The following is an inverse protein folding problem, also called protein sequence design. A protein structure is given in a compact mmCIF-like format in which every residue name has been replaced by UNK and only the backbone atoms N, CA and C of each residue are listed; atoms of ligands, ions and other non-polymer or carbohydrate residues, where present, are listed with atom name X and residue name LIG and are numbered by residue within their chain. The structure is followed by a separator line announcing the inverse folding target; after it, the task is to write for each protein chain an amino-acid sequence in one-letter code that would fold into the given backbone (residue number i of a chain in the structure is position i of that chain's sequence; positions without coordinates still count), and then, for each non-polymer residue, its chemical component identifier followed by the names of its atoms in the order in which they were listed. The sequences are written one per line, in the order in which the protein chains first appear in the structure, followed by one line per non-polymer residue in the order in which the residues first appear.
data_IF_852248104892
#
_entry.id   IF_852248104892
#
_cell.length_a   1.000
_cell.length_b   1.000
_cell.length_c   1.000
_cell.angle_alpha   90.00
_cell.angle_beta   90.00
_cell.angle_gamma   90.00
#
_symmetry.space_group_name_H-M   'P 1'
#
loop_
_entity.id
_entity.type
_entity.pdbx_description
1 polymer ?
#
# COMPACT_ATOMS: atom_id res chain seq x y z
N UNK A 1 -25.04 59.29 0.97
CA UNK A 1 -23.74 58.73 0.58
C UNK A 1 -23.12 58.35 2.11
N UNK A 2 -22.90 57.36 2.46
CA UNK A 2 -22.41 57.34 3.86
C UNK A 2 -20.92 56.92 3.59
N UNK A 3 -19.90 57.74 4.51
CA UNK A 3 -18.33 57.22 4.04
C UNK A 3 -18.00 55.53 3.93
N UNK A 4 -17.33 55.71 3.41
CA UNK A 4 -16.31 54.39 3.05
C UNK A 4 -15.52 53.41 4.34
N UNK A 5 -15.73 54.29 5.62
CA UNK A 5 -14.75 53.97 6.29
C UNK A 5 -15.83 53.05 7.28
N UNK A 6 -17.09 53.23 7.04
CA UNK A 6 -18.02 53.11 8.21
C UNK A 6 -18.46 51.36 7.60
N UNK A 7 -18.14 50.70 6.25
CA UNK A 7 -18.51 49.60 6.12
C UNK A 7 -17.19 48.33 6.67
N UNK A 8 -16.35 48.79 6.67
CA UNK A 8 -15.65 48.22 7.48
C UNK A 8 -15.47 47.90 8.59
N UNK A 9 -15.97 48.68 9.73
CA UNK A 9 -15.85 48.00 10.99
C UNK A 9 -16.85 47.29 10.79
N UNK A 10 -18.10 47.43 10.41
CA UNK A 10 -19.56 46.46 9.86
C UNK A 10 -18.74 45.28 10.10
N UNK A 11 -18.17 44.77 8.88
CA UNK A 11 -17.77 43.35 8.56
C UNK A 11 -16.89 42.28 9.77
N UNK A 12 -15.83 43.44 10.05
CA UNK A 12 -15.10 43.34 11.22
C UNK A 12 -15.91 42.76 12.41
N UNK A 13 -16.90 43.63 12.98
CA UNK A 13 -17.97 43.10 14.25
C UNK A 13 -18.85 41.60 13.79
N UNK A 14 -18.93 41.58 12.64
CA UNK A 14 -19.93 40.32 12.41
C UNK A 14 -19.09 38.98 12.32
N UNK A 15 -17.63 39.19 11.80
CA UNK A 15 -16.49 38.05 12.03
C UNK A 15 -16.20 37.68 13.30
N UNK A 16 -16.16 39.21 13.89
CA UNK A 16 -15.98 38.42 15.43
C UNK A 16 -16.90 37.71 16.48
N UNK A 17 -17.90 38.12 15.96
CA UNK A 17 -19.41 37.79 16.40
C UNK A 17 -19.56 36.16 16.13
N UNK A 18 -18.74 35.75 15.30
CA UNK A 18 -19.35 33.81 14.29
C UNK A 18 -17.83 33.35 14.91
N UNK A 19 -16.71 33.75 15.06
CA UNK A 19 -15.75 33.28 15.96
C UNK A 19 -15.71 33.10 17.18
N UNK A 20 -16.70 33.77 18.33
CA UNK A 20 -17.12 33.65 19.38
C UNK A 20 -17.94 32.93 19.52
N UNK A 21 -18.97 32.49 18.82
CA UNK A 21 -19.82 31.39 18.96
C UNK A 21 -19.32 29.87 18.36
N UNK A 22 -18.14 30.07 17.77
CA UNK A 22 -17.71 28.70 17.22
C UNK A 22 -16.60 28.34 18.70
N UNK A 23 -16.18 29.51 19.35
CA UNK A 23 -15.28 29.09 20.34
C UNK A 23 -16.32 28.56 21.48
N UNK A 24 -17.48 29.35 21.57
CA UNK A 24 -18.38 29.31 23.09
C UNK A 24 -19.27 27.49 22.88
N UNK A 25 -19.33 27.33 21.11
CA UNK A 25 -20.04 25.73 21.14
C UNK A 25 -18.90 24.84 20.95
N UNK A 26 -17.74 25.07 20.78
CA UNK A 26 -16.02 24.16 20.97
C UNK A 26 -15.97 23.66 22.56
N UNK A 27 -17.03 24.47 23.82
CA UNK A 27 -16.59 24.53 24.72
C UNK A 27 -17.48 23.35 25.38
N UNK A 28 -18.69 22.89 25.27
CA UNK A 28 -19.90 21.97 25.70
C UNK A 28 -20.31 21.22 24.36
N UNK A 29 -19.07 20.20 23.97
CA UNK A 29 -19.26 19.13 23.53
C UNK A 29 -18.45 18.00 23.55
N UNK A 30 -17.87 18.03 25.05
CA UNK A 30 -16.78 16.75 25.56
C UNK A 30 -17.81 15.62 25.88
N UNK A 31 -18.58 15.27 24.71
CA UNK A 31 -19.12 14.18 25.39
C UNK A 31 -18.64 13.08 25.78
N UNK A 32 -18.26 13.02 27.27
CA UNK A 32 -17.53 11.80 28.14
C UNK A 32 -17.65 10.12 27.40
N UNK A 33 -16.58 10.41 26.94
CA UNK A 33 -16.60 9.20 26.39
C UNK A 33 -17.09 7.84 27.80
N UNK A 34 -17.83 7.00 27.10
CA UNK A 34 -18.24 6.18 28.41
C UNK A 34 -17.15 5.29 28.88
N UNK A 35 -16.96 4.83 30.12
CA UNK A 35 -15.38 4.20 30.64
C UNK A 35 -15.86 2.61 30.23
N UNK A 36 -15.04 1.81 29.80
CA UNK A 36 -14.94 0.65 29.23
C UNK A 36 -15.45 -0.15 29.99
N UNK A 37 -15.85 -0.19 31.05
CA UNK A 37 -17.04 -0.97 32.02
C UNK A 37 -18.18 -0.80 31.92
N UNK A 38 -18.84 1.08 31.79
CA UNK A 38 -20.40 1.04 31.57
C UNK A 38 -20.71 0.64 29.72
N UNK A 39 -19.62 0.30 29.32
CA UNK A 39 -20.25 -0.26 27.42
C UNK A 39 -20.62 -1.27 28.00
N UNK A 40 -19.72 -2.17 28.58
CA UNK A 40 -19.89 -4.10 28.96
C UNK A 40 -21.54 -4.13 29.90
N UNK A 41 -21.73 -3.17 30.28
CA UNK A 41 -22.93 -3.08 31.39
C UNK A 41 -24.81 -2.90 30.44
N UNK A 42 -24.18 -2.27 28.62
CA UNK A 42 -25.61 -1.53 28.08
C UNK A 42 -25.43 -3.17 27.07
N UNK A 43 -24.24 -3.49 26.40
CA UNK A 43 -23.77 -4.04 25.31
C UNK A 43 -25.07 -5.83 26.11
N UNK A 44 -25.13 -6.22 27.92
CA UNK A 44 -25.82 -7.27 28.49
C UNK A 44 -27.46 -7.14 27.95
N UNK A 45 -27.90 -5.68 28.56
CA UNK A 45 -29.26 -5.48 28.02
C UNK A 45 -29.72 -5.49 26.79
N UNK A 46 -28.91 -5.61 25.77
CA UNK A 46 -29.03 -5.76 24.17
C UNK A 46 -29.19 -7.19 23.84
N UNK A 47 -28.16 -7.69 24.49
CA UNK A 47 -28.17 -9.18 23.94
C UNK A 47 -29.55 -10.39 24.67
N UNK A 48 -30.02 -9.58 25.65
CA UNK A 48 -31.45 -10.38 25.88
C UNK A 48 -32.36 -10.13 24.98
N UNK A 49 -32.66 -8.74 24.79
CA UNK A 49 -33.73 -8.59 23.33
C UNK A 49 -33.54 -9.37 22.29
N UNK A 50 -32.45 -9.91 21.88
CA UNK A 50 -31.94 -10.82 20.89
C UNK A 50 -32.72 -12.49 21.18
N UNK A 51 -32.80 -12.40 22.44
CA UNK A 51 -33.11 -13.73 22.21
C UNK A 51 -34.17 -14.35 22.21
N UNK A 52 -34.96 -13.42 22.18
CA UNK A 52 -36.98 -13.82 21.95
C UNK A 52 -37.29 -13.70 20.74
N UNK A 53 -36.89 -13.42 19.71
CA UNK A 53 -37.12 -13.25 18.52
C UNK A 53 -36.92 -14.75 17.40
N UNK A 54 -35.79 -15.71 17.59
CA UNK A 54 -34.86 -16.14 17.08
C UNK A 54 -34.83 -17.69 17.15
N UNK A 55 -35.80 -18.20 17.31
CA UNK A 55 -36.12 -19.47 16.99
C UNK A 55 -36.44 -20.04 15.71
N UNK A 56 -35.27 -19.98 14.83
CA UNK A 56 -34.89 -20.73 13.48
C UNK A 56 -33.75 -20.99 12.95
N UNK A 57 -33.40 -21.70 12.90
CA UNK A 57 -31.99 -22.56 12.16
C UNK A 57 -30.23 -22.50 12.66
N UNK A 58 -30.56 -23.05 13.76
CA UNK A 58 -29.53 -23.55 14.21
C UNK A 58 -28.90 -24.50 13.32
N UNK A 59 -27.94 -24.72 12.02
CA UNK A 59 -27.45 -25.75 11.40
C UNK A 59 -25.58 -25.58 11.80
N UNK A 60 -24.97 -25.66 12.54
CA UNK A 60 -23.42 -25.43 12.97
C UNK A 60 -22.55 -25.72 11.32
N UNK A 61 -23.43 -26.58 10.18
CA UNK A 61 -22.44 -26.84 9.39
C UNK A 61 -22.50 -25.19 8.50
N UNK A 62 -23.27 -24.37 8.92
CA UNK A 62 -23.34 -23.38 8.02
C UNK A 62 -22.08 -21.78 8.43
N UNK A 63 -21.45 -22.15 9.30
CA UNK A 63 -20.28 -21.26 10.20
C UNK A 63 -19.46 -21.43 9.24
N UNK A 64 -18.92 -20.61 7.95
CA UNK A 64 -17.95 -20.41 7.61
C UNK A 64 -17.45 -22.14 6.91
N UNK A 65 -17.71 -22.34 5.94
CA UNK A 65 -16.90 -22.78 5.26
C UNK A 65 -15.78 -21.95 4.48
N UNK A 66 -14.41 -22.28 5.40
CA UNK A 66 -13.56 -20.88 5.46
C UNK A 66 -12.67 -21.13 3.84
N UNK A 67 -12.88 -20.57 3.15
CA UNK A 67 -12.15 -20.35 2.07
C UNK A 67 -10.89 -20.97 1.51
N UNK A 68 -10.31 -21.91 1.52
CA UNK A 68 -9.25 -22.80 1.63
C UNK A 68 -8.03 -21.46 1.14
N UNK A 69 -7.19 -21.50 2.35
CA UNK A 69 -6.52 -20.21 2.73
C UNK A 69 -5.52 -20.07 0.82
N UNK A 70 -5.16 -18.93 0.55
CA UNK A 70 -4.10 -19.24 -0.67
C UNK A 70 -3.16 -19.47 -0.21
N UNK A 71 -2.20 -19.91 -1.19
CA UNK A 71 -0.81 -20.38 -1.39
C UNK A 71 -0.23 -20.06 -2.48
N UNK A 72 0.77 -19.54 -2.05
CA UNK A 72 1.73 -19.29 -3.06
C UNK A 72 2.07 -20.38 -3.94
N UNK A 73 2.18 -20.19 -5.70
CA UNK A 73 2.45 -21.52 -5.93
C UNK A 73 3.99 -21.16 -6.54
N UNK A 74 3.66 -19.59 -7.61
CA UNK A 74 4.94 -19.48 -8.47
C UNK A 74 4.81 -17.25 -7.83
N UNK A 75 6.35 -17.66 -8.00
CA UNK A 75 6.97 -16.13 -7.70
C UNK A 75 7.87 -15.96 -8.93
N UNK A 76 8.13 -15.04 -9.87
CA UNK A 76 8.73 -14.36 -10.81
C UNK A 76 8.81 -12.82 -10.69
N UNK A 77 10.01 -12.78 -10.66
CA UNK A 77 10.37 -11.37 -11.63
C UNK A 77 10.66 -11.06 -12.80
N UNK A 78 10.77 -9.63 -13.53
CA UNK A 78 10.97 -9.21 -14.81
C UNK A 78 11.46 -8.59 -14.35
N UNK A 79 12.89 -7.45 -15.71
CA UNK A 79 13.35 -6.36 -16.07
C UNK A 79 12.42 -5.62 -16.69
N UNK A 80 11.78 -4.35 -16.22
CA UNK A 80 11.52 -3.24 -17.36
C UNK A 80 12.00 -2.20 -17.88
N UNK A 81 12.95 -2.35 -18.82
CA UNK A 81 13.86 -1.37 -19.95
C UNK A 81 13.09 -0.07 -20.15
N UNK A 82 12.67 0.33 -19.51
CA UNK A 82 12.14 2.19 -19.60
C UNK A 82 12.52 2.70 -21.02
N UNK A 83 13.71 2.16 -21.65
CA UNK A 83 14.06 2.91 -22.36
C UNK A 83 14.78 1.88 -23.63
N UNK A 84 14.06 1.04 -24.42
CA UNK A 84 14.17 0.62 -25.62
C UNK A 84 13.64 1.39 -26.59
N UNK A 85 14.69 2.34 -26.62
CA UNK A 85 14.88 3.17 -27.31
C UNK A 85 16.59 3.53 -28.75
N UNK A 86 17.03 2.56 -28.12
CA UNK A 86 18.32 2.26 -29.13
C UNK A 86 18.75 0.63 -29.56
N UNK A 87 18.40 0.59 -30.58
CA UNK A 87 19.23 0.04 -31.77
C UNK A 87 20.76 -0.09 -31.21
N UNK A 88 21.51 -0.42 -30.59
CA UNK A 88 22.63 0.28 -30.11
C UNK A 88 23.49 0.25 -28.06
N UNK A 89 22.78 -1.09 -28.14
CA UNK A 89 22.44 -0.95 -26.56
C UNK A 89 23.62 -0.84 -25.60
N UNK A 90 24.86 -0.60 -26.33
CA UNK A 90 26.38 0.04 -25.18
C UNK A 90 26.79 1.23 -26.22
N UNK A 91 26.45 1.58 -27.31
CA UNK A 91 26.88 2.95 -28.02
C UNK A 91 26.47 4.01 -27.25
N UNK A 92 27.45 5.09 -27.27
CA UNK A 92 27.09 6.30 -26.52
C UNK A 92 26.58 7.14 -28.16
N UNK A 93 25.38 7.81 -27.86
CA UNK A 93 24.71 8.46 -28.91
C UNK A 93 25.74 9.40 -29.28
N UNK A 94 25.89 9.54 -30.38
CA UNK A 94 26.91 10.62 -31.26
C UNK A 94 26.29 11.41 -31.09
N UNK A 95 26.35 12.73 -30.60
CA UNK A 95 25.47 14.04 -30.60
C UNK A 95 26.25 14.95 -31.79
N UNK A 96 24.80 15.52 -32.34
CA UNK A 96 25.42 16.50 -33.47
C UNK A 96 26.44 17.92 -33.13
N UNK A 97 26.14 18.48 -31.64
CA UNK A 97 26.54 19.80 -31.22
C UNK A 97 26.64 19.31 -29.59
N UNK A 98 27.21 20.65 -28.85
CA UNK A 98 27.43 20.79 -27.70
C UNK A 98 26.18 21.11 -27.12
N UNK A 99 25.09 21.61 -27.77
CA UNK A 99 23.68 22.05 -27.95
C UNK A 99 22.47 20.98 -27.70
N UNK A 100 23.06 19.95 -28.81
CA UNK A 100 22.23 19.17 -29.03
C UNK A 100 20.64 18.17 -27.52
N UNK A 101 19.91 19.03 -27.63
CA UNK A 101 19.11 18.56 -26.59
C UNK A 101 18.50 17.03 -26.15
N UNK A 102 19.47 16.00 -26.90
CA UNK A 102 19.24 14.77 -26.87
C UNK A 102 20.56 14.39 -25.75
N UNK A 103 21.87 15.42 -25.77
CA UNK A 103 22.27 15.54 -25.16
C UNK A 103 22.30 15.47 -23.14
N UNK A 104 21.22 16.51 -22.93
CA UNK A 104 20.87 16.83 -21.64
C UNK A 104 19.22 15.96 -21.35
N UNK A 105 19.27 14.87 -22.00
CA UNK A 105 18.25 13.71 -21.92
C UNK A 105 18.81 12.34 -21.80
N UNK A 106 20.32 12.33 -21.90
CA UNK A 106 20.84 11.23 -21.72
C UNK A 106 21.64 11.10 -20.86
N UNK A 107 21.29 10.25 -19.34
CA UNK A 107 21.98 10.16 -18.08
C UNK A 107 22.87 8.82 -18.63
N UNK A 108 23.48 8.72 -19.62
CA UNK A 108 24.32 7.77 -19.87
C UNK A 108 23.82 6.15 -20.37
N UNK A 109 25.44 5.62 -20.45
CA UNK A 109 24.87 3.81 -21.06
C UNK A 109 24.33 3.22 -20.13
N UNK A 110 24.79 3.71 -18.75
CA UNK A 110 23.89 2.85 -17.64
C UNK A 110 22.62 3.00 -17.42
N UNK A 111 21.61 4.39 -17.90
CA UNK A 111 20.40 4.71 -17.53
C UNK A 111 19.73 3.52 -18.97
N UNK A 112 20.28 3.16 -19.84
CA UNK A 112 19.52 1.77 -20.84
C UNK A 112 19.41 0.58 -19.43
N UNK A 113 20.37 0.66 -18.58
CA UNK A 113 19.77 -0.62 -17.34
C UNK A 113 18.39 -0.34 -17.52
N UNK A 114 17.88 -1.65 -16.99
CA UNK A 114 16.27 -1.73 -16.44
C UNK A 114 16.73 -1.20 -14.84
N UNK A 115 16.23 -0.46 -14.62
CA UNK A 115 15.85 0.37 -13.40
C UNK A 115 14.32 0.15 -12.80
N UNK A 116 13.32 -0.62 -13.22
CA UNK A 116 12.39 -1.02 -12.88
C UNK A 116 12.47 -2.36 -12.93
N UNK A 117 11.74 -2.99 -12.23
CA UNK A 117 11.37 -4.45 -12.43
C UNK A 117 9.60 -4.62 -11.76
N UNK A 118 9.11 -5.70 -12.63
CA UNK A 118 7.74 -6.54 -12.15
C UNK A 118 7.96 -7.52 -11.23
N UNK A 119 7.27 -7.53 -9.97
CA UNK A 119 7.47 -8.97 -9.25
C UNK A 119 5.65 -9.48 -9.48
N UNK A 120 6.17 -10.77 -10.05
CA UNK A 120 4.10 -11.53 -10.51
C UNK A 120 4.27 -12.43 -9.31
N UNK A 121 3.27 -13.13 -8.28
CA UNK A 121 3.25 -13.69 -7.44
C UNK A 121 2.18 -14.35 -7.85
N UNK A 122 1.95 -15.84 -7.94
CA UNK A 122 0.53 -16.26 -8.30
C UNK A 122 0.22 -17.02 -6.83
N UNK A 123 -1.19 -17.39 -6.33
CA UNK A 123 -2.08 -18.33 -5.93
C UNK A 123 -2.50 -19.53 -6.73
N UNK A 124 -2.51 -20.44 -5.56
CA UNK A 124 -3.34 -21.43 -5.77
C UNK A 124 -4.83 -21.43 -6.29
N UNK A 125 -5.08 -19.98 -5.78
CA UNK A 125 -7.01 -20.01 -5.63
C UNK A 125 -6.91 -18.88 -6.95
N UNK A 126 -5.76 -18.99 -8.19
CA UNK A 126 -6.24 -18.33 -9.33
C UNK A 126 -5.97 -16.36 -9.03
N UNK A 127 -5.28 -15.65 -7.43
CA UNK A 127 -5.27 -14.61 -7.36
C UNK A 127 -3.96 -14.68 -7.47
N UNK A 128 -3.68 -13.20 -9.07
CA UNK A 128 -2.58 -12.97 -9.25
C UNK A 128 -2.35 -11.74 -8.77
N UNK A 129 -0.85 -11.26 -7.66
CA UNK A 129 -0.21 -10.03 -7.61
C UNK A 129 0.64 -9.64 -8.84
N UNK A 130 0.71 -8.24 -8.42
CA UNK A 130 1.40 -7.28 -9.38
C UNK A 130 2.10 -5.94 -8.53
N UNK A 131 3.69 -6.64 -8.23
CA UNK A 131 4.44 -5.22 -7.60
C UNK A 131 5.70 -5.04 -8.37
N UNK A 132 5.09 -3.26 -8.32
CA UNK A 132 6.59 -2.75 -9.12
C UNK A 132 7.79 -2.41 -8.35
N UNK A 133 8.89 -2.44 -8.35
CA UNK A 133 10.21 -1.65 -7.87
C UNK A 133 11.63 -1.69 -9.05
N UNK A 134 12.24 -1.56 -8.27
CA UNK A 134 13.44 -1.33 -8.78
C UNK A 134 14.71 -2.12 -8.76
N UNK A 135 16.02 -1.69 -9.17
CA UNK A 135 16.73 -2.89 -8.95
C UNK A 135 17.33 -3.12 -10.10
N UNK A 136 16.79 -3.33 -11.53
CA UNK A 136 17.03 -3.99 -12.39
C UNK A 136 16.84 -5.79 -12.78
N UNK A 137 18.15 -6.10 -13.53
CA UNK A 137 18.35 -8.16 -13.84
C UNK A 137 19.24 -8.20 -12.03
N UNK A 138 20.01 -7.15 -11.46
CA UNK A 138 20.40 -7.55 -9.99
C UNK A 138 19.37 -7.61 -8.86
N UNK A 139 18.46 -6.95 -8.94
CA UNK A 139 16.78 -7.42 -8.16
C UNK A 139 16.63 -8.47 -8.57
N UNK A 140 16.05 -8.81 -9.51
CA UNK A 140 15.67 -9.86 -10.56
C UNK A 140 16.66 -11.21 -9.37
N UNK A 141 17.41 -11.45 -9.68
CA UNK A 141 18.71 -11.85 -9.26
C UNK A 141 18.51 -12.75 -7.52
N UNK A 142 18.16 -11.66 -7.04
CA UNK A 142 18.15 -11.81 -5.63
C UNK A 142 16.54 -12.79 -5.31
N UNK A 143 15.81 -11.97 -6.08
CA UNK A 143 14.30 -12.59 -5.98
C UNK A 143 14.46 -14.16 -6.36
N UNK A 144 15.19 -14.31 -7.28
CA UNK A 144 14.85 -16.11 -8.06
C UNK A 144 15.81 -16.40 -7.22
N UNK A 145 17.23 -15.99 -6.64
CA UNK A 145 18.28 -17.01 -5.86
C UNK A 145 18.19 -16.97 -4.43
N UNK A 146 17.21 -16.16 -4.40
CA UNK A 146 16.61 -16.31 -2.56
C UNK A 146 15.42 -16.11 -2.39
N UNK A 147 15.10 -14.46 -2.34
CA UNK A 147 13.58 -14.28 -1.63
C UNK A 147 12.76 -15.13 -2.26
N UNK A 148 11.92 -15.67 -3.57
CA UNK A 148 11.66 -16.42 -3.63
C UNK A 148 11.21 -18.02 -3.02
N UNK A 149 12.03 -18.30 -2.30
CA UNK A 149 12.37 -19.50 -2.09
C UNK A 149 11.83 -19.96 -0.64
N UNK A 150 11.59 -18.31 0.08
CA UNK A 150 10.88 -18.06 1.61
C UNK A 150 9.09 -17.68 1.33
N UNK A 151 8.79 -17.43 -0.21
CA UNK A 151 7.35 -17.15 -0.25
C UNK A 151 6.55 -18.62 -0.97
N UNK A 152 7.65 -18.91 -1.22
CA UNK A 152 6.48 -20.51 -2.29
C UNK A 152 5.83 -21.57 -0.86
N UNK A 153 4.56 -21.66 -0.94
CA UNK A 153 3.66 -22.70 -0.33
C UNK A 153 3.42 -21.63 0.98
N UNK A 154 3.82 -20.33 1.22
CA UNK A 154 3.23 -19.50 1.83
C UNK A 154 1.96 -18.77 1.82
N UNK A 155 1.15 -18.94 2.99
CA UNK A 155 0.01 -17.66 2.86
C UNK A 155 0.44 -15.93 2.34
N UNK A 156 -0.19 -15.83 1.10
CA UNK A 156 -0.03 -14.57 1.07
C UNK A 156 -0.29 -13.60 1.79
N UNK A 157 -1.30 -13.91 2.36
CA UNK A 157 -2.18 -12.92 3.56
C UNK A 157 -1.26 -12.66 4.77
N UNK A 158 -0.38 -12.85 5.29
CA UNK A 158 0.70 -12.80 6.21
C UNK A 158 1.85 -12.04 5.84
N UNK A 159 1.58 -11.04 5.21
CA UNK A 159 2.08 -9.95 4.39
C UNK A 159 3.61 -9.71 5.94
N UNK A 160 2.74 -9.06 6.84
CA UNK A 160 4.17 -8.31 7.59
C UNK A 160 4.96 -9.68 8.23
N UNK A 161 4.55 -11.11 8.58
CA UNK A 161 4.97 -12.13 8.46
C UNK A 161 6.56 -12.40 7.40
N UNK A 162 5.89 -12.29 6.42
CA UNK A 162 6.54 -12.72 4.61
C UNK A 162 7.99 -11.49 4.96
N UNK A 163 7.22 -10.41 5.41
CA UNK A 163 7.91 -8.94 4.94
C UNK A 163 9.25 -9.43 6.15
N UNK A 164 9.33 -9.57 7.32
CA UNK A 164 9.75 -9.67 8.38
C UNK A 164 11.06 -10.95 8.26
N UNK A 165 10.50 -11.91 7.70
CA UNK A 165 11.27 -13.36 7.28
C UNK A 165 12.47 -12.31 5.92
N UNK A 166 11.50 -12.09 4.99
CA UNK A 166 12.65 -11.95 3.79
C UNK A 166 13.85 -10.91 3.96
N UNK A 167 13.15 -9.67 5.23
CA UNK A 167 14.48 -8.63 5.83
C UNK A 167 15.66 -9.55 6.17
N UNK A 168 15.07 -10.04 7.76
CA UNK A 168 15.71 -10.82 8.27
C UNK A 168 16.74 -11.93 7.39
N UNK A 169 16.67 -12.31 6.41
CA UNK A 169 16.71 -13.21 5.82
C UNK A 169 18.67 -12.76 4.98
N UNK A 170 18.19 -11.18 4.67
CA UNK A 170 18.96 -10.68 4.19
C UNK A 170 19.92 -9.47 4.44
N UNK A 171 19.85 -9.83 6.18
CA UNK A 171 20.50 -8.53 7.07
C UNK A 171 22.20 -8.57 6.73
N UNK A 172 22.72 -9.69 6.24
CA UNK A 172 24.01 -9.72 6.00
C UNK A 172 24.36 -8.95 4.75
N UNK A 173 24.17 -8.74 4.04
CA UNK A 173 24.17 -8.31 2.41
C UNK A 173 22.76 -6.97 2.34
N UNK A 174 22.08 -7.09 3.22
CA UNK A 174 21.06 -6.48 2.09
C UNK A 174 19.96 -5.62 3.05
N UNK A 175 20.59 -4.77 3.99
CA UNK A 175 20.12 -3.62 4.86
C UNK A 175 19.49 -2.32 4.41
N UNK A 176 19.97 -2.47 3.14
CA UNK A 176 19.68 -1.14 2.28
C UNK A 176 20.06 -1.21 0.91
N UNK A 177 19.63 -0.25 0.54
CA UNK A 177 20.24 -0.69 -1.54
C UNK A 177 19.13 -1.47 -2.19
N UNK A 178 20.16 -2.41 -2.92
CA UNK A 178 19.22 -3.25 -4.01
C UNK A 178 18.21 -4.34 -3.07
N UNK A 179 18.55 -4.57 -2.17
CA UNK A 179 18.25 -5.66 -1.68
C UNK A 179 16.52 -5.19 -1.17
N UNK A 180 16.90 -4.34 -0.60
CA UNK A 180 15.29 -3.60 -0.20
C UNK A 180 14.45 -3.26 -1.07
N UNK A 181 14.91 -2.53 -2.73
CA UNK A 181 14.21 -2.31 -3.79
C UNK A 181 13.06 -3.61 -4.09
N UNK A 182 14.38 -4.79 -4.54
CA UNK A 182 13.65 -6.46 -4.74
C UNK A 182 12.70 -6.81 -3.81
N UNK A 183 12.82 -6.60 -2.41
CA UNK A 183 12.12 -7.19 -1.11
C UNK A 183 10.37 -5.93 -1.65
N UNK A 184 11.06 -4.57 -1.90
CA UNK A 184 9.38 -3.62 -1.91
C UNK A 184 8.61 -3.88 -3.11
N UNK A 185 9.31 -5.07 -4.39
CA UNK A 185 8.20 -5.40 -5.37
C UNK A 185 7.62 -6.27 -4.95
N UNK A 186 7.98 -7.46 -3.92
CA UNK A 186 7.31 -8.58 -3.28
C UNK A 186 6.56 -8.07 -2.73
N UNK A 187 6.79 -7.14 -1.37
CA UNK A 187 5.76 -6.48 -0.90
C UNK A 187 4.65 -6.30 -1.28
N UNK A 188 4.70 -4.83 -2.23
CA UNK A 188 3.67 -4.60 -3.02
C UNK A 188 2.52 -5.61 -3.42
N UNK A 189 3.08 -6.52 -4.33
CA UNK A 189 2.69 -7.50 -4.73
C UNK A 189 1.92 -8.54 -4.00
N UNK A 190 2.45 -8.34 -2.71
CA UNK A 190 1.54 -9.00 -1.39
C UNK A 190 0.30 -8.57 -1.19
N UNK A 191 0.40 -7.16 -0.83
CA UNK A 191 -0.23 -6.39 -0.95
C UNK A 191 -1.64 -5.80 -2.02
N UNK A 192 -0.85 -6.17 -3.50
CA UNK A 192 -2.24 -6.34 -4.60
C UNK A 192 -2.98 -7.70 -4.29
N UNK A 193 -2.13 -8.61 -3.69
CA UNK A 193 -3.45 -9.97 -3.95
C UNK A 193 -3.81 -10.06 -2.33
N UNK A 194 -3.51 -8.96 -1.21
CA UNK A 194 -4.29 -8.69 -0.20
C UNK A 194 -5.80 -7.90 -0.52
N UNK A 195 -5.71 -7.31 -1.11
CA UNK A 195 -6.45 -6.23 -1.99
C UNK A 195 -7.43 -6.95 -2.63
N UNK A 196 -7.10 -7.86 -3.87
CA UNK A 196 -7.47 -8.42 -4.79
C UNK A 196 -8.52 -9.70 -3.64
N UNK A 197 -7.95 -10.11 -2.84
CA UNK A 197 -8.48 -11.34 -2.63
C UNK A 197 -9.75 -10.86 -1.35
N UNK A 198 -9.45 -9.07 -0.79
CA UNK A 198 -10.83 -8.66 0.43
C UNK A 198 -11.88 -8.13 -0.57
N UNK A 199 -11.48 -8.35 -2.71
CA UNK A 199 -12.29 -7.35 -2.75
C UNK A 199 -12.33 -5.66 -2.71
N UNK A 200 -11.08 -5.34 -1.85
CA UNK A 200 -11.27 -3.89 -1.65
C UNK A 200 -9.68 -3.15 -2.29
N UNK A 201 -10.08 -1.74 -2.51
CA UNK A 201 -8.45 -0.98 -3.24
C UNK A 201 -7.49 -1.33 -1.89
N UNK A 202 -6.71 -1.12 -2.00
CA UNK A 202 -5.55 -0.70 -1.01
C UNK A 202 -5.27 0.48 -0.69
#
# INVERSE_FOLDING_TARGET
MIPAGLKLALYSASFYNQFTQIISVQRMKKLRQPSRRQFFSQASSLAFLAASVGTAITSPALLFAQSPVPRIREVKAYPIYINQRSDGLLDSPAFNSDDDPRRWRYGGPFEQLPSAIIAVIKTDQGVTGFGMGAGGSAAVEIIDGHLKNLLLGSNPLNVEQLWDQMYTSGIFYGRRGIFVMALSALDNALWDIAGKYAGLPV
#
